data_IF_125768995444
#
_entry.id   IF_125768995444
#
_cell.length_a   1.000
_cell.length_b   1.000
_cell.length_c   1.000
_cell.angle_alpha   90.00
_cell.angle_beta   90.00
_cell.angle_gamma   90.00
#
_symmetry.space_group_name_H-M   'P 1'
#
loop_
_entity.id
_entity.type
_entity.pdbx_description
1 polymer ?
#
# COMPACT_ATOMS: atom_id res chain seq x y z
N UNK A 1 6.58 0.26 0.59
CA UNK A 1 6.06 -0.93 0.81
C UNK A 1 6.64 -1.58 2.63
N UNK A 2 5.43 -1.46 3.11
CA UNK A 2 4.78 -1.99 4.29
C UNK A 2 3.35 -2.82 4.54
N UNK A 3 3.75 -4.04 5.72
CA UNK A 3 2.64 -4.98 6.16
C UNK A 3 1.87 -4.25 6.84
N UNK A 4 0.32 -4.20 7.04
CA UNK A 4 -0.37 -3.65 7.85
C UNK A 4 -0.99 -4.64 8.32
N UNK A 5 -1.48 -5.07 9.30
CA UNK A 5 -2.50 -6.13 9.59
C UNK A 5 -3.60 -5.80 10.49
N UNK A 6 -3.93 -4.35 10.74
CA UNK A 6 -5.33 -3.65 11.62
C UNK A 6 -5.36 -2.12 10.68
N UNK A 7 -4.51 -1.27 11.32
CA UNK A 7 -5.08 0.08 10.67
C UNK A 7 -3.56 1.13 10.31
N UNK A 8 -3.66 1.87 9.68
CA UNK A 8 -2.79 2.79 9.12
C UNK A 8 -3.52 4.03 9.33
N UNK A 9 -2.73 5.21 9.68
CA UNK A 9 -3.00 6.50 9.98
C UNK A 9 -3.20 7.08 8.12
N UNK A 10 -4.07 8.20 8.27
CA UNK A 10 -4.28 8.60 6.96
C UNK A 10 -2.71 9.38 6.77
N UNK A 11 -2.12 10.15 8.01
CA UNK A 11 -1.11 10.88 7.79
C UNK A 11 0.30 10.34 7.39
N UNK A 12 -0.16 8.93 7.70
CA UNK A 12 1.02 7.87 7.07
C UNK A 12 1.10 7.26 5.15
N UNK A 13 -0.14 7.07 5.04
CA UNK A 13 -0.75 7.47 3.99
C UNK A 13 -0.17 8.70 2.96
N UNK A 14 -0.48 9.76 3.61
CA UNK A 14 0.01 10.91 2.86
C UNK A 14 1.44 10.77 2.88
N UNK A 15 2.38 10.56 3.60
CA UNK A 15 3.83 10.28 3.55
C UNK A 15 4.27 9.20 2.76
N UNK A 16 3.36 8.62 2.40
CA UNK A 16 3.68 7.22 1.55
C UNK A 16 3.72 8.15 0.17
N UNK A 17 2.51 8.57 -0.27
CA UNK A 17 1.71 8.68 -1.72
C UNK A 17 3.01 10.06 -2.39
N UNK A 18 3.48 10.94 -0.99
CA UNK A 18 4.43 11.98 -1.70
C UNK A 18 5.91 11.30 -2.28
N UNK A 19 5.98 9.77 -2.05
CA UNK A 19 7.30 9.68 -2.05
C UNK A 19 7.28 8.72 -3.25
N UNK A 20 6.11 8.49 -4.03
CA UNK A 20 5.67 7.23 -4.97
C UNK A 20 5.31 7.67 -6.18
N UNK A 21 3.43 8.03 -5.92
CA UNK A 21 2.59 8.46 -7.02
C UNK A 21 2.04 9.86 -6.63
N UNK A 22 3.07 10.88 -5.96
CA UNK A 22 2.05 11.96 -5.98
C UNK A 22 1.38 11.90 -4.45
N UNK A 23 -0.26 11.59 -4.59
CA UNK A 23 -1.67 11.87 -4.29
C UNK A 23 -2.16 10.21 -4.72
N UNK A 24 -1.52 9.20 -5.06
CA UNK A 24 -2.07 8.06 -5.17
C UNK A 24 -0.84 7.28 -3.98
N UNK A 25 -1.45 5.92 -3.09
CA UNK A 25 -0.92 5.31 -2.41
C UNK A 25 -1.81 4.00 -3.28
N UNK A 26 -0.99 2.70 -3.63
CA UNK A 26 -1.61 1.51 -3.91
C UNK A 26 -1.32 0.75 -2.59
N UNK A 27 -2.49 -0.58 -2.29
CA UNK A 27 -2.39 -1.40 -1.59
C UNK A 27 -2.98 -3.19 -2.18
N UNK A 28 -2.24 -3.69 -1.64
CA UNK A 28 -2.98 -4.84 -1.76
C UNK A 28 -2.76 -6.18 -0.72
N UNK A 29 -4.51 -6.60 -0.84
CA UNK A 29 -5.34 -7.12 0.38
C UNK A 29 -4.77 -8.87 -0.09
N UNK A 30 -4.47 -9.67 1.26
CA UNK A 30 -4.91 -11.17 0.83
C UNK A 30 -6.11 -10.71 2.41
N UNK A 31 -7.35 -11.30 2.08
CA UNK A 31 -8.16 -11.64 2.70
C UNK A 31 -8.40 -12.95 3.53
N UNK A 32 -7.17 -14.12 2.76
CA UNK A 32 -6.87 -15.48 3.82
C UNK A 32 -6.51 -15.33 5.24
N UNK A 33 -5.06 -14.44 5.12
CA UNK A 33 -4.14 -14.15 5.68
C UNK A 33 -4.84 -12.75 6.97
N UNK A 34 -5.83 -12.32 6.06
CA UNK A 34 -6.13 -10.83 6.87
C UNK A 34 -5.25 -9.47 6.92
N UNK A 35 -3.66 -9.42 5.94
CA UNK A 35 -3.27 -8.41 5.96
C UNK A 35 -3.40 -7.26 4.61
N UNK A 36 -2.10 -6.51 4.72
CA UNK A 36 -2.56 -5.64 3.40
C UNK A 36 -1.03 -5.10 3.53
N UNK A 37 -0.14 -5.44 2.28
CA UNK A 37 0.73 -4.53 1.58
C UNK A 37 0.32 -3.37 1.00
N UNK A 38 1.14 -2.14 1.28
CA UNK A 38 0.53 -1.05 1.44
C UNK A 38 1.66 -0.01 0.60
N UNK A 39 2.12 0.97 -0.37
CA UNK A 39 3.05 1.24 -0.80
C UNK A 39 4.31 0.58 -1.79
N UNK A 40 3.18 -0.76 -2.40
CA UNK A 40 3.51 -1.53 -3.28
C UNK A 40 3.91 -0.84 -4.65
N UNK A 41 4.95 -1.06 -5.84
CA UNK A 41 5.18 -0.34 -6.70
C UNK A 41 4.15 -0.86 -7.78
N UNK A 42 3.81 -0.10 -8.96
CA UNK A 42 2.55 -0.47 -10.00
C UNK A 42 3.54 -1.48 -10.88
N UNK A 43 3.04 -2.41 -10.45
CA UNK A 43 3.57 -3.92 -11.48
C UNK A 43 2.26 -3.94 -12.76
N UNK A 44 2.77 -3.56 -14.11
CA UNK A 44 2.03 -3.80 -15.16
C UNK A 44 2.21 -5.13 -15.83
N UNK A 45 2.95 -6.10 -15.24
CA UNK A 45 3.22 -7.43 -15.89
C UNK A 45 2.74 -8.10 -14.67
N UNK A 46 2.02 -9.23 -14.85
CA UNK A 46 1.07 -10.56 -14.01
C UNK A 46 1.65 -11.25 -15.38
N UNK A 47 2.68 -12.33 -15.25
CA UNK A 47 3.25 -13.42 -16.01
C UNK A 47 3.14 -14.53 -14.86
#
# INVERSE_FOLDING_TARGET
MQIVKDKISVKELEKMSEKMFGHLVKAVVDVKQEIMAIDAGLHADED
#
